data_IF_761892684828
#
_entry.id   IF_761892684828
#
_cell.length_a   1.000
_cell.length_b   1.000
_cell.length_c   1.000
_cell.angle_alpha   90.00
_cell.angle_beta   90.00
_cell.angle_gamma   90.00
#
_symmetry.space_group_name_H-M   'P 1'
#
loop_
_entity.id
_entity.type
_entity.pdbx_description
1 polymer ?
#
# COMPACT_ATOMS: atom_id res chain seq x y z
N UNK A 1 13.22 -41.20 54.36
CA UNK A 1 13.90 -41.94 53.00
C UNK A 1 13.89 -40.84 52.09
N UNK A 2 14.59 -40.07 51.91
CA UNK A 2 14.31 -38.90 50.91
C UNK A 2 14.52 -38.79 49.19
N UNK A 3 13.28 -38.31 48.85
CA UNK A 3 13.31 -38.50 47.57
C UNK A 3 13.30 -36.70 46.70
N UNK A 4 14.84 -37.03 45.48
CA UNK A 4 15.09 -36.03 45.08
C UNK A 4 14.17 -35.30 43.56
N UNK A 5 13.62 -34.52 43.86
CA UNK A 5 13.41 -34.02 42.46
C UNK A 5 13.63 -32.75 41.61
N UNK A 6 14.62 -33.62 40.71
CA UNK A 6 15.32 -32.78 39.47
C UNK A 6 14.43 -31.51 38.58
N UNK A 7 14.25 -30.36 38.95
CA UNK A 7 13.78 -29.29 38.07
C UNK A 7 14.65 -29.40 36.94
N UNK A 8 13.88 -29.05 35.74
CA UNK A 8 14.92 -28.66 34.80
C UNK A 8 14.80 -26.90 34.41
N UNK A 9 15.01 -26.44 33.46
CA UNK A 9 15.48 -25.17 34.03
C UNK A 9 14.89 -24.42 32.69
N UNK A 10 13.78 -23.48 33.16
CA UNK A 10 12.71 -23.11 31.80
C UNK A 10 13.55 -21.80 31.12
N UNK A 11 13.88 -21.96 29.73
CA UNK A 11 13.98 -20.37 28.98
C UNK A 11 13.90 -19.35 29.19
N UNK A 12 14.58 -18.70 29.85
CA UNK A 12 14.85 -16.77 29.80
C UNK A 12 14.66 -16.39 28.48
N UNK A 13 12.74 -15.91 28.36
CA UNK A 13 12.94 -15.36 27.22
C UNK A 13 13.85 -13.27 27.29
N UNK A 14 14.95 -13.50 26.64
CA UNK A 14 15.11 -12.17 26.22
C UNK A 14 14.55 -11.33 25.97
N UNK A 15 13.73 -10.37 26.33
CA UNK A 15 13.48 -9.38 26.13
C UNK A 15 14.26 -8.19 25.18
N UNK A 16 14.53 -7.70 24.02
CA UNK A 16 15.45 -6.86 23.61
C UNK A 16 14.44 -5.10 23.57
N UNK A 17 15.18 -4.90 24.28
CA UNK A 17 14.37 -3.20 24.69
C UNK A 17 15.28 -2.69 24.04
N UNK A 18 15.05 -1.68 22.63
CA UNK A 18 15.65 -1.23 22.10
C UNK A 18 15.91 -0.09 22.79
N UNK A 19 16.60 0.22 23.47
CA UNK A 19 17.53 1.90 23.97
C UNK A 19 17.53 2.91 22.76
N UNK A 20 17.32 4.01 22.25
CA UNK A 20 18.07 4.81 21.70
C UNK A 20 18.62 6.08 22.25
N UNK A 21 20.21 5.26 22.72
CA UNK A 21 21.02 6.27 23.06
C UNK A 21 21.91 7.31 22.01
N UNK A 22 21.20 8.54 22.41
CA UNK A 22 21.93 9.66 21.33
C UNK A 22 23.19 10.21 21.83
N UNK A 23 24.90 9.69 21.51
CA UNK A 23 25.78 10.27 22.04
C UNK A 23 26.64 10.68 20.41
N UNK A 24 26.42 11.84 20.55
CA UNK A 24 26.90 13.23 19.23
C UNK A 24 28.44 13.39 19.60
N UNK A 25 29.46 12.94 18.75
CA UNK A 25 30.80 12.94 18.51
C UNK A 25 30.85 13.33 17.05
N UNK A 26 31.32 14.54 16.68
CA UNK A 26 31.73 15.03 15.55
C UNK A 26 33.12 14.00 15.00
N UNK A 27 33.78 13.41 14.34
CA UNK A 27 34.41 12.98 13.32
C UNK A 27 34.36 13.17 12.06
N UNK A 28 34.70 14.21 11.55
CA UNK A 28 34.67 14.30 9.96
C UNK A 28 35.98 13.39 9.57
N UNK A 29 35.80 12.39 8.24
CA UNK A 29 37.02 12.29 7.66
C UNK A 29 36.68 12.68 6.15
N UNK A 30 37.79 12.98 5.70
CA UNK A 30 38.57 13.74 4.67
C UNK A 30 37.85 12.41 3.36
N UNK A 31 36.99 12.58 2.61
CA UNK A 31 36.71 11.64 1.39
C UNK A 31 37.84 11.59 0.05
N UNK A 32 38.58 10.81 0.05
CA UNK A 32 39.20 10.95 -1.69
C UNK A 32 37.94 11.56 -2.61
N UNK A 33 38.69 12.46 -3.31
CA UNK A 33 38.17 12.88 -4.49
C UNK A 33 37.89 11.93 -6.13
N UNK A 34 36.22 11.83 -5.90
CA UNK A 34 35.69 10.45 -6.96
C UNK A 34 36.22 10.83 -8.14
N UNK A 35 37.04 9.56 -8.70
CA UNK A 35 37.37 9.90 -10.22
C UNK A 35 35.83 9.82 -10.74
N UNK A 36 35.80 10.49 -11.94
CA UNK A 36 34.78 10.23 -13.26
C UNK A 36 34.60 9.16 -13.53
N UNK A 37 33.40 8.53 -13.28
CA UNK A 37 32.95 7.26 -14.04
C UNK A 37 31.94 7.56 -15.60
N UNK A 38 32.68 6.36 -16.36
CA UNK A 38 32.12 6.27 -17.54
C UNK A 38 30.87 6.88 -17.49
N UNK A 39 29.67 7.97 -18.87
CA UNK A 39 28.59 8.18 -18.89
C UNK A 39 28.02 6.69 -18.79
N UNK A 40 26.94 6.23 -17.77
CA UNK A 40 25.76 5.84 -17.97
C UNK A 40 24.94 5.61 -19.67
N UNK A 41 25.00 4.52 -20.64
CA UNK A 41 24.12 4.40 -21.16
C UNK A 41 22.54 4.93 -20.78
N UNK A 42 22.06 5.92 -21.70
CA UNK A 42 20.33 5.78 -21.24
C UNK A 42 19.56 4.76 -21.39
N UNK A 43 18.90 4.16 -20.40
CA UNK A 43 18.07 3.24 -20.14
C UNK A 43 17.52 3.18 -21.81
N UNK A 44 17.41 2.41 -22.39
CA UNK A 44 16.67 2.20 -23.20
C UNK A 44 15.13 2.21 -23.21
N UNK A 45 14.69 3.39 -24.40
CA UNK A 45 13.35 3.85 -24.10
C UNK A 45 12.21 2.54 -24.25
N UNK A 46 11.65 1.99 -23.03
CA UNK A 46 11.06 0.77 -23.04
C UNK A 46 9.73 1.45 -22.88
N UNK A 47 8.98 1.56 -24.14
CA UNK A 47 7.72 2.16 -24.45
C UNK A 47 6.85 1.07 -23.91
N UNK A 48 5.91 1.77 -23.13
CA UNK A 48 4.66 0.63 -22.56
C UNK A 48 3.69 0.43 -23.15
N UNK A 49 4.60 0.26 -24.48
CA UNK A 49 3.55 -0.23 -25.90
C UNK A 49 3.75 -1.57 -25.43
N UNK A 50 4.84 -2.42 -25.19
CA UNK A 50 5.31 -3.50 -25.11
C UNK A 50 4.58 -4.35 -23.92
N UNK A 51 4.30 -3.65 -23.11
CA UNK A 51 3.24 -4.23 -21.83
C UNK A 51 2.16 -5.13 -22.52
N UNK A 52 1.93 -6.34 -21.86
CA UNK A 52 0.67 -7.07 -22.38
C UNK A 52 -0.02 -8.30 -21.68
N UNK A 53 -1.17 -8.64 -21.58
CA UNK A 53 -1.64 -9.51 -20.76
C UNK A 53 -0.90 -11.02 -21.62
N UNK A 54 -0.80 -11.82 -20.78
CA UNK A 54 0.27 -13.33 -20.91
C UNK A 54 -0.34 -14.59 -20.75
N UNK A 55 -1.66 -13.86 -19.93
CA UNK A 55 -2.52 -15.10 -19.64
C UNK A 55 -3.97 -14.83 -18.48
N UNK A 56 -4.83 -15.63 -18.96
CA UNK A 56 -5.71 -15.24 -18.28
C UNK A 56 -6.95 -16.21 -17.74
N UNK A 57 -6.85 -16.69 -16.36
CA UNK A 57 -7.09 -17.79 -15.79
C UNK A 57 -8.48 -17.75 -15.78
N UNK A 58 -9.89 -18.47 -15.65
CA UNK A 58 -10.93 -18.19 -14.51
C UNK A 58 -10.78 -18.86 -13.46
N UNK A 59 -11.50 -17.93 -12.62
CA UNK A 59 -11.28 -18.15 -10.80
C UNK A 59 -12.69 -19.00 -10.98
N UNK A 60 -12.84 -18.56 -9.33
CA UNK A 60 -14.50 -18.90 -9.10
C UNK A 60 -15.26 -18.01 -9.44
N UNK A 61 -16.70 -18.20 -10.21
CA UNK A 61 -18.01 -17.39 -9.92
C UNK A 61 -17.34 -15.89 -10.88
N UNK A 62 -17.18 -14.90 -10.24
CA UNK A 62 -16.67 -13.13 -11.13
C UNK A 62 -15.14 -13.36 -10.52
N UNK A 63 -14.26 -14.06 -10.10
CA UNK A 63 -12.69 -14.10 -10.04
C UNK A 63 -12.53 -14.44 -11.31
N UNK A 64 -11.19 -13.67 -11.52
CA UNK A 64 -10.21 -13.98 -13.30
C UNK A 64 -8.64 -14.18 -12.58
N UNK A 65 -7.82 -14.93 -12.41
CA UNK A 65 -6.78 -14.59 -12.61
C UNK A 65 -5.68 -14.10 -13.54
N UNK A 66 -5.20 -13.27 -13.99
CA UNK A 66 -4.68 -12.63 -14.86
C UNK A 66 -3.38 -12.40 -14.23
N UNK A 67 -2.84 -12.54 -15.93
CA UNK A 67 -0.80 -12.80 -15.69
C UNK A 67 -0.88 -11.38 -17.09
N UNK A 68 0.36 -10.09 -16.23
CA UNK A 68 0.51 -9.08 -17.18
C UNK A 68 1.96 -9.00 -16.78
N UNK A 69 2.28 -9.31 -18.70
CA UNK A 69 4.01 -8.68 -18.72
C UNK A 69 4.09 -7.13 -18.23
N UNK A 70 5.19 -6.79 -16.91
CA UNK A 70 5.16 -5.68 -16.97
C UNK A 70 6.39 -5.17 -17.68
N UNK A 71 6.55 -4.63 -19.04
CA UNK A 71 7.41 -4.03 -20.16
C UNK A 71 8.63 -2.74 -18.79
N UNK A 72 7.99 -2.07 -17.51
CA UNK A 72 8.52 -1.12 -17.17
C UNK A 72 9.52 -2.06 -16.27
N UNK A 73 8.82 -3.72 -15.40
CA UNK A 73 9.24 -4.44 -14.46
C UNK A 73 10.30 -5.56 -15.53
N UNK A 74 9.95 -5.60 -16.65
CA UNK A 74 10.37 -6.88 -17.58
C UNK A 74 9.97 -7.72 -16.41
N UNK A 75 9.25 -8.22 -15.86
CA UNK A 75 8.17 -9.29 -15.31
C UNK A 75 7.02 -9.39 -15.53
N UNK A 76 6.59 -10.36 -14.89
CA UNK A 76 5.10 -11.11 -15.15
C UNK A 76 4.22 -10.71 -14.03
N UNK A 77 2.98 -10.23 -13.85
CA UNK A 77 2.62 -9.35 -12.43
C UNK A 77 1.29 -10.33 -12.18
N UNK A 78 1.02 -11.28 -11.42
CA UNK A 78 -0.16 -12.14 -11.23
C UNK A 78 -1.17 -10.37 -10.90
N UNK A 79 -2.45 -10.76 -11.29
CA UNK A 79 -3.61 -9.72 -11.04
C UNK A 79 -4.88 -10.54 -11.00
N UNK A 80 -5.36 -10.09 -9.84
CA UNK A 80 -7.08 -10.69 -9.59
C UNK A 80 -8.31 -10.01 -9.95
N UNK A 81 -8.67 -10.04 -10.94
CA UNK A 81 -9.78 -9.44 -11.48
C UNK A 81 -11.77 -10.25 -10.99
N UNK A 82 -11.84 -8.89 -10.29
CA UNK A 82 -13.70 -9.47 -10.01
C UNK A 82 -14.12 -8.31 -11.15
N UNK A 83 -14.45 -9.40 -12.43
CA UNK A 83 -15.23 -8.91 -13.48
C UNK A 83 -16.34 -8.30 -12.77
N UNK A 84 -16.78 -6.85 -13.69
CA UNK A 84 -18.30 -6.41 -13.32
C UNK A 84 -19.51 -7.90 -14.00
N UNK A 85 -20.61 -7.26 -12.97
CA UNK A 85 -21.74 -8.18 -12.96
C UNK A 85 -21.94 -8.59 -14.61
N UNK A 86 -22.09 -6.96 -15.38
CA UNK A 86 -23.08 -6.94 -16.50
C UNK A 86 -22.17 -6.51 -17.51
N UNK A 87 -21.45 -7.24 -18.20
CA UNK A 87 -20.38 -7.30 -19.13
C UNK A 87 -20.76 -6.96 -20.72
N UNK A 88 -22.15 -6.46 -20.45
CA UNK A 88 -22.55 -5.95 -22.50
C UNK A 88 -22.16 -4.29 -22.21
N UNK A 89 -22.37 -3.95 -20.76
CA UNK A 89 -21.50 -1.93 -21.07
C UNK A 89 -20.11 -2.04 -20.19
N UNK A 90 -19.58 -0.87 -20.79
CA UNK A 90 -18.38 -0.85 -20.01
C UNK A 90 -18.20 0.03 -18.49
N UNK A 91 -17.77 -1.07 -17.64
CA UNK A 91 -17.66 -0.78 -16.45
C UNK A 91 -16.61 0.00 -15.64
N UNK A 92 -16.62 1.29 -15.01
CA UNK A 92 -15.49 1.80 -13.93
C UNK A 92 -14.89 0.78 -13.28
N UNK A 93 -13.61 0.91 -12.66
CA UNK A 93 -12.29 0.47 -12.56
C UNK A 93 -11.59 0.76 -11.00
N UNK A 94 -12.24 -0.06 -10.03
CA UNK A 94 -11.59 -0.04 -8.38
C UNK A 94 -10.01 -0.76 -8.56
N UNK A 95 -9.15 -0.31 -8.22
CA UNK A 95 -7.83 -0.93 -7.81
C UNK A 95 -7.55 -0.84 -6.47
N UNK A 96 -7.32 -2.03 -5.85
CA UNK A 96 -7.35 -2.44 -4.35
C UNK A 96 -5.82 -2.66 -4.34
N UNK A 97 -5.13 -2.47 -3.86
CA UNK A 97 -3.54 -2.53 -3.65
C UNK A 97 -3.41 -2.85 -1.43
N UNK A 98 -2.65 -4.00 -1.86
CA UNK A 98 -2.07 -5.07 -0.70
C UNK A 98 -0.84 -4.13 0.13
N UNK A 99 -1.00 -4.20 1.22
CA UNK A 99 0.07 -3.72 1.95
C UNK A 99 1.07 -4.03 1.96
N UNK A 100 2.21 -4.28 3.05
CA UNK A 100 3.87 -4.39 2.92
C UNK A 100 3.78 -6.14 2.42
N UNK A 101 2.89 -6.42 2.09
CA UNK A 101 3.23 -7.76 1.62
C UNK A 101 2.79 -8.24 0.23
N UNK A 102 2.74 -6.93 -0.39
CA UNK A 102 1.83 -7.10 -1.81
C UNK A 102 1.07 -8.10 -2.03
N UNK A 103 0.41 -8.96 -1.12
CA UNK A 103 -0.66 -9.93 -1.03
C UNK A 103 -0.28 -11.15 -0.80
N UNK A 104 1.24 -11.49 -0.91
CA UNK A 104 1.69 -12.65 -0.69
C UNK A 104 1.46 -13.04 0.65
N UNK A 105 1.61 -14.86 0.78
CA UNK A 105 1.32 -15.50 1.58
C UNK A 105 -0.57 -15.85 2.83
N UNK A 106 -1.27 -15.38 1.32
CA UNK A 106 -2.89 -14.99 1.65
C UNK A 106 -2.63 -14.15 2.06
N UNK A 107 -2.31 -12.29 2.68
CA UNK A 107 -2.33 -11.55 2.80
C UNK A 107 -3.36 -10.79 1.90
N UNK A 108 -4.22 -10.72 1.32
CA UNK A 108 -4.65 -10.03 0.08
C UNK A 108 -5.99 -9.87 0.17
N UNK A 109 -6.43 -8.99 -0.51
CA UNK A 109 -7.90 -8.82 -0.26
C UNK A 109 -8.93 -10.15 -0.18
N UNK A 110 -8.80 -10.88 -1.27
CA UNK A 110 -9.42 -11.86 -1.84
C UNK A 110 -9.63 -12.88 -0.78
N UNK A 111 -8.20 -13.07 -0.13
CA UNK A 111 -8.37 -14.01 0.63
C UNK A 111 -8.85 -13.72 2.46
N UNK A 112 -8.89 -12.39 2.50
CA UNK A 112 -8.98 -11.59 3.92
C UNK A 112 -9.96 -11.23 4.01
N UNK A 113 -10.94 -10.94 2.92
CA UNK A 113 -11.97 -10.01 2.69
C UNK A 113 -13.45 -10.87 2.07
N UNK A 114 -14.63 -10.15 2.45
CA UNK A 114 -15.84 -10.56 1.66
C UNK A 114 -15.83 -9.88 -0.18
N UNK A 115 -15.22 -9.21 -0.20
CA UNK A 115 -15.00 -8.52 -1.29
C UNK A 115 -15.72 -9.13 -2.56
N UNK A 116 -15.33 -9.99 -2.87
CA UNK A 116 -16.06 -11.04 -3.92
C UNK A 116 -17.59 -11.14 -3.77
N UNK A 117 -18.23 -11.18 -2.47
CA UNK A 117 -19.64 -10.86 -2.19
C UNK A 117 -20.05 -9.81 -1.94
N UNK A 118 -19.49 -8.35 -1.45
CA UNK A 118 -19.54 -6.85 -1.27
C UNK A 118 -19.85 -6.44 -2.49
N UNK A 119 -18.87 -6.75 -3.42
CA UNK A 119 -19.52 -6.24 -5.58
C UNK A 119 -20.09 -7.08 -6.36
N UNK A 120 -20.48 -8.42 -5.29
CA UNK A 120 -21.72 -9.01 -6.61
C UNK A 120 -22.72 -7.98 -7.06
N UNK A 121 -23.37 -7.44 -6.76
CA UNK A 121 -24.21 -6.66 -7.04
C UNK A 121 -23.88 -5.22 -8.07
N UNK A 122 -22.70 -4.55 -8.06
CA UNK A 122 -21.97 -3.67 -7.96
C UNK A 122 -21.31 -4.01 -9.86
N UNK A 123 -21.82 -2.87 -10.37
CA UNK A 123 -21.47 -2.46 -11.61
C UNK A 123 -19.99 -2.40 -11.54
N UNK A 124 -18.84 -2.51 -11.20
CA UNK A 124 -17.74 -2.45 -10.98
C UNK A 124 -16.42 -3.74 -11.44
N UNK A 125 -15.66 -3.09 -12.35
CA UNK A 125 -14.30 -4.34 -12.43
C UNK A 125 -13.70 -3.82 -10.54
N UNK A 126 -12.93 -4.93 -9.93
CA UNK A 126 -12.54 -4.77 -8.92
C UNK A 126 -11.08 -5.46 -9.85
N UNK A 127 -9.93 -4.46 -9.31
CA UNK A 127 -8.37 -5.36 -9.60
C UNK A 127 -7.41 -5.43 -8.83
N UNK A 128 -6.97 -6.64 -8.57
CA UNK A 128 -5.84 -6.65 -6.96
C UNK A 128 -4.68 -6.77 -7.70
N UNK A 129 -3.69 -6.20 -7.90
CA UNK A 129 -2.07 -6.79 -7.78
C UNK A 129 -1.53 -6.92 -7.31
N UNK A 130 -0.79 -8.59 -7.52
CA UNK A 130 0.03 -9.41 -6.16
C UNK A 130 1.37 -9.09 -6.59
N UNK A 131 1.71 -8.91 -5.44
CA UNK A 131 3.41 -8.74 -5.43
C UNK A 131 3.73 -6.55 -4.87
N UNK A 132 4.86 -6.76 -5.09
CA UNK A 132 5.22 -5.60 -4.73
C UNK A 132 5.78 -5.61 -3.02
N UNK A 133 5.97 -6.20 -2.73
CA UNK A 133 6.76 -6.35 -0.73
C UNK A 133 7.75 -5.45 -1.02
N UNK A 134 7.02 -4.24 -0.23
CA UNK A 134 7.86 -3.39 0.83
C UNK A 134 8.18 -2.44 -0.62
N UNK A 135 7.44 -2.36 -1.45
CA UNK A 135 7.69 -1.72 -2.97
C UNK A 135 7.64 0.27 -2.98
N UNK A 136 6.36 -0.01 -1.97
CA UNK A 136 5.39 1.57 -1.36
C UNK A 136 4.99 1.91 -3.09
N UNK A 137 4.48 0.87 -4.19
CA UNK A 137 4.40 0.74 -5.43
C UNK A 137 4.68 2.06 -6.03
N UNK A 138 6.05 2.42 -5.98
CA UNK A 138 7.29 3.42 -6.26
C UNK A 138 7.81 2.88 -7.57
N UNK A 139 8.48 3.72 -8.30
CA UNK A 139 9.52 3.69 -9.36
C UNK A 139 10.43 4.29 -8.43
N UNK A 140 11.39 2.90 -7.83
CA UNK A 140 12.30 2.86 -7.45
C UNK A 140 13.93 3.53 -8.46
N UNK A 141 14.57 4.38 -7.62
CA UNK A 141 16.12 4.80 -8.71
C UNK A 141 16.46 3.51 -9.19
N UNK A 142 17.09 2.80 -8.29
CA UNK A 142 17.70 1.55 -8.92
C UNK A 142 17.16 0.50 -8.63
N UNK A 143 17.46 -0.76 -9.45
CA UNK A 143 17.17 -1.89 -8.85
C UNK A 143 17.61 -2.84 -7.56
N UNK A 144 17.18 -2.93 -6.93
CA UNK A 144 17.22 -3.63 -5.79
C UNK A 144 17.91 -5.27 -5.58
N UNK A 145 18.99 -5.30 -4.74
CA UNK A 145 19.05 -7.13 -5.49
C UNK A 145 18.86 -8.18 -4.74
N UNK A 146 17.56 -7.87 -3.45
CA UNK A 146 16.76 -8.80 -3.01
C UNK A 146 15.05 -8.73 -3.62
N UNK A 147 14.81 -7.30 -3.71
CA UNK A 147 13.43 -6.98 -4.06
C UNK A 147 13.49 -6.73 -5.72
N UNK A 148 14.46 -6.89 -6.24
CA UNK A 148 14.48 -6.38 -8.34
C UNK A 148 14.37 -5.31 -8.55
N UNK A 149 13.93 -5.15 -9.76
CA UNK A 149 13.21 -3.65 -10.43
C UNK A 149 12.27 -3.73 -9.86
N UNK A 150 12.02 -2.20 -9.11
CA UNK A 150 10.87 -1.47 -8.73
C UNK A 150 10.30 -0.58 -9.53
N UNK A 151 9.26 -0.66 -10.52
CA UNK A 151 8.42 0.49 -11.61
C UNK A 151 6.96 0.29 -11.23
N UNK A 152 6.47 0.29 -10.13
CA UNK A 152 4.98 0.26 -9.88
C UNK A 152 4.08 1.55 -10.37
N UNK A 153 4.48 2.63 -9.62
CA UNK A 153 4.11 3.63 -9.80
C UNK A 153 4.09 3.82 -12.26
N UNK A 154 5.07 3.16 -12.72
CA UNK A 154 4.63 3.02 -14.19
C UNK A 154 3.62 2.38 -14.61
N UNK A 155 4.06 0.94 -13.81
CA UNK A 155 3.12 -0.22 -14.06
C UNK A 155 1.41 0.04 -13.73
N UNK A 156 1.23 0.91 -12.59
CA UNK A 156 -0.63 1.20 -12.27
C UNK A 156 -0.77 2.27 -12.62
N UNK A 157 -0.02 3.28 -13.39
CA UNK A 157 -0.50 4.69 -14.10
C UNK A 157 -0.47 4.33 -15.63
N UNK A 158 0.05 3.72 -16.11
CA UNK A 158 0.32 3.79 -17.52
C UNK A 158 0.16 2.32 -18.07
N UNK A 159 0.27 0.90 -17.46
CA UNK A 159 0.60 -0.34 -18.18
C UNK A 159 -0.52 -0.77 -17.52
N UNK A 160 -0.93 -0.85 -16.69
CA UNK A 160 -1.98 -1.98 -15.91
C UNK A 160 -3.58 -1.49 -16.68
N UNK A 161 -3.58 -0.10 -16.18
CA UNK A 161 -5.21 0.44 -16.62
C UNK A 161 -6.06 0.21 -18.36
N UNK A 162 -4.78 0.69 -19.62
CA UNK A 162 -5.36 0.61 -20.45
C UNK A 162 -5.49 -0.95 -21.31
N UNK A 163 -4.93 -1.89 -20.23
CA UNK A 163 -4.83 -3.40 -20.23
C UNK A 163 -5.96 -4.21 -19.64
N UNK A 164 -6.65 -3.52 -18.31
CA UNK A 164 -7.76 -3.68 -17.86
C UNK A 164 -9.22 -3.38 -18.74
N UNK A 165 -8.84 -2.30 -19.38
CA UNK A 165 -9.91 -1.57 -19.77
C UNK A 165 -10.39 -2.19 -21.29
N UNK A 166 -9.36 -2.43 -21.82
CA UNK A 166 -9.41 -3.20 -23.26
C UNK A 166 -9.73 -4.94 -23.13
N UNK A 167 -9.37 -5.30 -21.82
CA UNK A 167 -9.42 -6.88 -21.20
C UNK A 167 -11.29 -6.91 -20.81
N UNK A 168 -11.39 -6.00 -20.18
CA UNK A 168 -12.79 -6.27 -19.22
C UNK A 168 -13.69 -5.15 -19.27
N UNK A 169 -13.90 -4.84 -20.27
CA UNK A 169 -14.29 -3.51 -21.29
C UNK A 169 -14.97 -2.30 -19.70
N UNK A 170 -13.63 -1.72 -19.47
CA UNK A 170 -13.30 -0.88 -18.65
C UNK A 170 -13.90 0.80 -19.38
N UNK A 171 -14.13 1.67 -18.62
CA UNK A 171 -14.81 3.08 -19.46
C UNK A 171 -13.78 3.75 -19.01
N UNK A 172 -12.67 4.00 -18.47
CA UNK A 172 -12.03 4.75 -18.44
C UNK A 172 -11.92 5.74 -17.00
N UNK A 173 -12.67 5.45 -16.26
CA UNK A 173 -13.09 5.69 -15.26
C UNK A 173 -12.42 5.15 -13.88
N UNK A 174 -11.54 5.35 -13.39
CA UNK A 174 -10.35 4.64 -12.21
C UNK A 174 -10.87 5.22 -10.68
N UNK A 175 -10.92 4.39 -9.68
CA UNK A 175 -10.48 4.73 -8.61
C UNK A 175 -9.27 3.78 -7.76
N UNK A 176 -8.50 3.86 -7.16
CA UNK A 176 -7.42 3.34 -6.53
C UNK A 176 -7.50 3.72 -5.03
N UNK A 177 -7.86 2.39 -4.42
CA UNK A 177 -7.62 1.99 -2.80
C UNK A 177 -6.68 1.13 -2.27
N UNK A 178 -6.03 1.16 -0.91
CA UNK A 178 -5.18 0.80 -0.08
C UNK A 178 -5.27 0.60 1.28
N UNK A 179 -4.65 -0.06 1.26
CA UNK A 179 -4.10 -0.33 2.69
C UNK A 179 -3.04 -0.14 3.75
N UNK A 180 -2.40 0.40 4.45
CA UNK A 180 -0.92 0.46 5.24
C UNK A 180 0.03 0.67 4.53
N UNK A 181 1.08 0.39 3.70
CA UNK A 181 1.60 0.76 3.02
C UNK A 181 1.40 1.63 1.90
N UNK A 182 0.12 1.05 0.96
CA UNK A 182 -0.02 1.16 -0.21
C UNK A 182 -1.09 2.33 0.22
N UNK A 183 -1.66 2.23 1.24
CA UNK A 183 -2.70 3.82 1.75
C UNK A 183 -1.63 4.90 1.65
N UNK A 184 -0.16 4.78 1.35
CA UNK A 184 0.46 6.19 1.18
C UNK A 184 0.51 5.97 -0.26
N UNK A 185 0.73 5.10 -0.80
CA UNK A 185 1.25 4.85 -2.43
C UNK A 185 -0.18 5.23 -3.07
N UNK A 186 -1.96 5.05 -2.81
CA UNK A 186 -2.77 5.80 -3.65
C UNK A 186 -2.94 6.95 -3.76
N UNK A 187 -2.12 7.76 -2.76
CA UNK A 187 -2.15 9.28 -2.98
C UNK A 187 -0.96 9.81 -4.14
N UNK A 188 0.31 8.60 -3.63
CA UNK A 188 1.22 9.11 -4.77
C UNK A 188 1.24 8.76 -6.16
N UNK A 189 0.09 7.72 -6.28
CA UNK A 189 -0.45 7.29 -7.45
C UNK A 189 -1.37 8.37 -8.15
N UNK A 190 -2.25 8.59 -7.70
CA UNK A 190 -3.11 10.09 -7.65
C UNK A 190 -2.15 11.28 -8.08
N UNK A 191 -1.03 12.05 -7.59
CA UNK A 191 0.18 12.59 -7.41
C UNK A 191 0.27 12.51 -8.75
N UNK A 192 0.98 11.07 -9.22
CA UNK A 192 1.85 11.01 -10.05
C UNK A 192 1.15 11.31 -11.44
N UNK A 193 -0.36 11.00 -11.80
CA UNK A 193 -1.36 10.48 -12.68
C UNK A 193 -2.52 11.30 -12.35
N UNK A 194 -2.70 12.78 -12.52
CA UNK A 194 -3.65 13.60 -12.40
C UNK A 194 -4.72 13.02 -13.10
N UNK A 195 -6.11 12.95 -12.38
CA UNK A 195 -7.20 12.37 -13.30
C UNK A 195 -7.32 11.26 -13.81
N UNK A 196 -6.28 10.30 -13.61
CA UNK A 196 -6.38 9.02 -14.09
C UNK A 196 -7.41 8.18 -13.13
N UNK A 197 -7.18 8.80 -11.07
CA UNK A 197 -7.54 7.71 -10.46
C UNK A 197 -8.98 9.00 -9.61
N UNK A 198 -10.21 9.18 -9.86
CA UNK A 198 -11.16 10.12 -9.47
C UNK A 198 -11.28 10.05 -8.03
N UNK A 199 -10.86 9.23 -7.59
CA UNK A 199 -11.06 8.31 -6.20
C UNK A 199 -10.20 8.05 -5.07
N UNK A 200 -9.82 8.18 -4.23
CA UNK A 200 -8.44 7.53 -3.46
C UNK A 200 -9.50 7.35 -1.87
N UNK A 201 -8.89 6.04 -1.51
CA UNK A 201 -9.22 5.32 -0.26
C UNK A 201 -7.72 4.95 0.13
N UNK A 202 -7.63 5.51 1.10
CA UNK A 202 -6.86 4.84 1.79
C UNK A 202 -7.14 4.58 3.69
N UNK A 203 -6.66 3.26 3.86
CA UNK A 203 -6.52 2.74 4.63
C UNK A 203 -5.96 2.56 5.52
N UNK A 204 -5.38 2.54 6.42
CA UNK A 204 -4.39 3.01 8.09
C UNK A 204 -3.42 2.92 7.30
N UNK A 205 -3.24 4.59 6.67
CA UNK A 205 -1.59 4.55 6.35
C UNK A 205 -1.03 5.92 6.77
N UNK A 206 0.55 6.02 6.79
CA UNK A 206 0.93 7.62 6.74
C UNK A 206 1.81 8.12 5.81
N UNK A 207 0.66 9.30 5.49
CA UNK A 207 0.97 9.82 4.17
C UNK A 207 2.40 10.71 4.27
N UNK A 208 2.80 10.80 5.22
CA UNK A 208 4.30 11.43 5.14
C UNK A 208 5.43 10.89 5.12
N UNK A 209 6.33 10.78 3.87
CA UNK A 209 7.54 10.20 3.75
C UNK A 209 8.74 10.63 3.97
N UNK A 210 9.01 12.12 3.64
CA UNK A 210 10.24 12.69 3.93
C UNK A 210 10.64 13.37 5.11
N UNK A 211 9.73 13.43 6.31
CA UNK A 211 10.23 13.98 7.38
C UNK A 211 10.71 12.98 8.37
N UNK A 212 11.57 12.69 9.35
CA UNK A 212 12.19 11.95 9.97
C UNK A 212 11.64 10.77 10.63
N UNK A 213 10.23 11.04 10.73
CA UNK A 213 9.25 10.07 11.17
C UNK A 213 8.60 9.46 10.12
N UNK A 214 8.31 9.31 8.85
CA UNK A 214 7.97 8.97 7.48
C UNK A 214 9.43 8.35 6.85
N UNK A 215 10.04 8.87 6.97
CA UNK A 215 11.60 8.33 6.75
C UNK A 215 12.05 7.00 7.10
N UNK A 216 11.86 6.83 8.91
CA UNK A 216 11.97 5.53 9.10
C UNK A 216 11.05 4.68 9.19
N UNK A 217 9.67 4.96 8.67
CA UNK A 217 8.28 4.45 8.75
C UNK A 217 9.03 3.33 7.56
N UNK A 218 8.96 4.39 6.42
CA UNK A 218 9.37 4.03 4.98
C UNK A 218 10.50 2.82 4.87
N UNK A 219 11.80 3.25 5.59
CA UNK A 219 12.75 2.44 5.92
C UNK A 219 12.42 0.87 6.65
N UNK A 220 11.78 1.03 8.01
CA UNK A 220 11.28 -0.17 8.20
C UNK A 220 10.48 -1.14 7.03
N UNK A 221 9.61 -0.69 6.74
CA UNK A 221 8.37 -1.25 5.71
C UNK A 221 9.75 -2.29 4.43
N UNK A 222 10.45 -1.46 4.00
CA UNK A 222 11.44 -1.98 2.98
C UNK A 222 12.39 -2.88 3.79
N UNK A 223 12.66 -2.33 4.70
CA UNK A 223 13.81 -3.54 5.21
C UNK A 223 13.20 -4.51 5.71
N UNK A 224 11.47 -4.61 6.26
CA UNK A 224 10.96 -6.07 6.71
C UNK A 224 10.93 -6.73 5.17
N UNK A 225 11.46 -5.86 4.15
CA UNK A 225 11.01 -7.33 3.05
C UNK A 225 12.24 -7.30 2.12
N UNK A 226 13.63 -6.98 3.59
CA UNK A 226 14.69 -7.26 3.30
C UNK A 226 15.36 -6.35 1.95
N UNK A 227 14.73 -5.08 1.54
CA UNK A 227 15.11 -4.42 0.65
C UNK A 227 15.45 -2.93 1.21
N UNK A 228 16.54 -2.48 0.38
CA UNK A 228 16.96 -0.79 0.97
C UNK A 228 16.25 -0.03 0.38
N UNK A 229 15.91 0.89 1.31
CA UNK A 229 15.53 2.36 1.11
C UNK A 229 16.18 3.60 0.21
N UNK A 230 17.27 3.15 0.48
CA UNK A 230 18.50 3.87 -0.44
C UNK A 230 18.47 3.71 -2.08
N UNK A 231 17.96 2.43 -2.31
CA UNK A 231 17.64 1.94 -3.52
C UNK A 231 16.15 3.00 -3.97
N UNK A 232 15.29 3.12 -3.31
CA UNK A 232 13.81 3.75 -3.57
C UNK A 232 14.09 4.58 -3.98
N UNK A 233 14.66 5.79 -3.31
CA UNK A 233 14.81 7.63 -2.71
C UNK A 233 16.29 8.05 -2.75
N UNK A 234 16.68 6.98 -2.52
CA UNK A 234 18.49 8.13 -2.40
C UNK A 234 18.64 8.08 -1.01
N UNK A 235 19.53 8.67 -0.40
CA UNK A 235 19.53 8.72 1.06
C UNK A 235 18.75 9.83 1.84
N UNK A 236 18.52 9.63 3.10
CA UNK A 236 17.11 10.67 3.38
C UNK A 236 17.57 12.49 3.12
N UNK A 237 18.53 12.91 2.79
CA UNK A 237 18.60 13.97 2.23
C UNK A 237 18.26 14.62 0.53
N UNK A 238 18.35 12.95 0.00
CA UNK A 238 17.90 13.13 -1.62
C UNK A 238 16.34 13.88 -1.82
N UNK A 239 16.18 14.79 -2.82
CA UNK A 239 15.31 15.63 -2.84
C UNK A 239 13.73 14.57 -3.32
N UNK A 240 14.88 13.53 -4.23
CA UNK A 240 13.23 12.55 -4.25
C UNK A 240 12.27 11.86 -3.33
N UNK A 241 13.01 12.09 -1.71
CA UNK A 241 11.98 11.78 -0.62
C UNK A 241 11.05 12.89 -0.48
N UNK A 242 10.85 14.49 -0.68
CA UNK A 242 10.05 15.08 -0.62
C UNK A 242 9.49 15.18 -1.96
N UNK A 243 9.89 14.85 -3.24
CA UNK A 243 9.18 14.97 -4.44
C UNK A 243 8.27 13.47 -4.38
N UNK A 244 8.28 12.74 -3.95
CA UNK A 244 7.54 11.73 -3.40
C UNK A 244 6.54 11.81 -2.15
N UNK A 245 6.54 12.82 -1.48
CA UNK A 245 5.55 13.07 -0.66
C UNK A 245 3.96 13.71 -0.88
N UNK A 246 3.07 12.56 -0.46
CA UNK A 246 2.07 13.10 -1.07
C UNK A 246 1.47 14.33 0.54
N UNK A 247 1.79 14.71 1.69
CA UNK A 247 1.51 15.35 2.42
C UNK A 247 2.07 17.06 2.06
N UNK A 248 3.60 16.85 1.41
CA UNK A 248 3.64 18.08 1.03
C UNK A 248 3.09 18.70 -0.11
N UNK A 249 2.48 17.82 -1.00
CA UNK A 249 1.94 18.32 -2.56
C UNK A 249 0.21 17.85 -2.38
N UNK A 250 -0.35 18.00 -1.14
CA UNK A 250 -1.27 17.88 -0.86
C UNK A 250 -2.58 18.73 -1.97
N UNK A 251 -1.84 20.14 -2.04
CA UNK A 251 -2.55 20.77 -2.95
C UNK A 251 -2.89 20.31 -4.36
N UNK A 252 -1.97 19.79 -4.79
CA UNK A 252 -2.30 18.93 -6.05
C UNK A 252 -3.60 18.07 -6.18
N UNK A 253 -3.88 17.66 -4.95
CA UNK A 253 -5.07 16.54 -5.17
C UNK A 253 -6.56 17.10 -4.83
N UNK A 254 -6.99 18.55 -5.71
CA UNK A 254 -7.81 19.10 -5.67
C UNK A 254 -8.55 18.61 -6.95
N UNK A 255 -10.29 17.96 -6.35
CA UNK A 255 -10.75 17.59 -8.05
C UNK A 255 -10.85 16.02 -7.52
N UNK A 256 -10.04 15.70 -6.51
CA UNK A 256 -10.16 13.86 -6.32
C UNK A 256 -10.72 14.04 -5.00
N UNK A 257 -11.76 13.02 -5.53
CA UNK A 257 -12.78 12.37 -3.82
C UNK A 257 -11.50 11.31 -2.54
N UNK A 258 -11.65 11.73 -1.66
CA UNK A 258 -10.55 11.54 -0.38
C UNK A 258 -11.18 10.89 0.54
N UNK A 259 -10.98 9.50 0.92
CA UNK A 259 -11.71 8.91 1.81
C UNK A 259 -10.16 8.18 2.85
N UNK A 260 -10.44 8.68 4.26
CA UNK A 260 -8.59 7.90 4.98
C UNK A 260 -9.94 7.43 6.32
N UNK A 261 -9.34 6.58 6.39
CA UNK A 261 -9.57 5.86 7.97
C UNK A 261 -8.93 4.79 8.61
N UNK A 262 -8.86 4.92 10.09
CA UNK A 262 -7.50 5.07 10.84
C UNK A 262 -8.30 4.47 12.27
N UNK A 263 -8.07 3.27 12.42
CA UNK A 263 -8.46 3.30 14.15
C UNK A 263 -7.17 4.00 15.69
N UNK A 264 -7.71 4.06 16.46
CA UNK A 264 -6.93 4.38 17.90
C UNK A 264 -5.27 3.68 17.93
N UNK A 265 -5.29 2.56 17.63
CA UNK A 265 -4.53 1.18 18.34
C UNK A 265 -4.84 0.46 19.56
N UNK A 266 -6.24 1.40 20.07
CA UNK A 266 -7.18 0.11 21.23
C UNK A 266 -7.81 -0.57 20.59
N UNK A 267 -7.45 -1.43 21.63
CA UNK A 267 -8.46 -2.67 21.18
C UNK A 267 -9.44 -2.32 21.05
N UNK A 268 -10.56 -2.88 19.84
CA UNK A 268 -12.10 -2.88 19.31
C UNK A 268 -12.59 -4.87 19.16
N UNK A 269 -13.48 -4.21 18.40
CA UNK A 269 -15.00 -5.48 17.85
C UNK A 269 -13.52 -6.42 17.20
N UNK A 270 -12.58 -6.20 16.51
CA UNK A 270 -12.26 -7.59 15.53
C UNK A 270 -10.65 -7.80 16.30
N UNK A 271 -10.66 -7.17 17.24
CA UNK A 271 -9.02 -7.86 18.10
C UNK A 271 -9.57 -8.79 19.68
N UNK A 272 -10.41 -9.89 19.02
CA UNK A 272 -10.93 -10.83 19.86
C UNK A 272 -10.38 -11.98 19.50
N UNK A 273 -10.55 -13.31 19.95
CA UNK A 273 -9.36 -15.14 19.64
C UNK A 273 -10.08 -15.68 18.82
N UNK A 274 -11.60 -15.15 18.40
CA UNK A 274 -12.43 -15.15 17.04
C UNK A 274 -12.06 -14.29 16.32
N UNK A 275 -11.46 -13.28 16.44
CA UNK A 275 -11.90 -12.01 15.23
C UNK A 275 -11.03 -12.55 13.59
N UNK A 276 -11.46 -12.18 13.06
CA UNK A 276 -11.09 -11.92 11.43
C UNK A 276 -9.59 -12.26 11.29
N UNK A 277 -9.04 -13.46 11.03
CA UNK A 277 -7.58 -14.07 10.69
C UNK A 277 -6.82 -14.45 11.91
N UNK A 278 -7.67 -14.01 13.27
CA UNK A 278 -6.58 -14.97 14.59
C UNK A 278 -7.35 -16.45 14.66
N UNK A 279 -8.53 -17.06 14.05
CA UNK A 279 -8.52 -18.18 14.29
C UNK A 279 -8.09 -19.38 15.67
N UNK A 280 -8.29 -18.41 16.66
CA UNK A 280 -8.05 -18.89 18.15
C UNK A 280 -6.81 -18.37 18.59
N UNK A 281 -5.44 -18.50 17.52
CA UNK A 281 -4.40 -18.39 17.64
C UNK A 281 -3.76 -16.78 19.14
N UNK A 282 -3.05 -16.97 19.52
CA UNK A 282 -3.06 -16.86 20.68
C UNK A 282 -1.76 -15.36 20.45
N UNK A 283 -1.12 -16.11 19.37
CA UNK A 283 0.50 -15.40 19.11
C UNK A 283 -0.25 -14.44 17.82
N UNK A 284 -0.95 -15.32 17.19
CA UNK A 284 -1.45 -13.66 16.10
C UNK A 284 -2.16 -12.65 16.99
N UNK A 285 -3.29 -13.07 17.97
CA UNK A 285 -3.87 -12.13 18.28
C UNK A 285 -3.17 -11.14 19.84
N UNK A 286 -2.06 -11.72 19.93
CA UNK A 286 -0.67 -10.39 20.40
C UNK A 286 -0.02 -9.68 19.96
N UNK A 287 0.16 -10.33 18.82
CA UNK A 287 1.01 -9.75 17.28
C UNK A 287 0.10 -8.17 16.96
N UNK A 288 -1.10 -9.04 16.93
CA UNK A 288 -2.20 -7.51 15.93
C UNK A 288 -2.42 -6.88 17.26
N UNK A 289 -2.71 -7.15 18.56
CA UNK A 289 -3.12 -6.00 19.79
C UNK A 289 -1.53 -5.08 19.77
N UNK A 290 -0.37 -5.65 20.22
CA UNK A 290 0.96 -5.12 20.36
C UNK A 290 1.37 -4.83 19.19
N UNK A 291 2.20 -5.24 18.16
CA UNK A 291 2.32 -4.27 17.15
C UNK A 291 1.56 -3.61 16.26
N UNK A 292 0.19 -4.17 15.67
CA UNK A 292 -0.45 -3.79 15.05
C UNK A 292 -1.28 -2.08 15.91
N UNK A 293 -1.44 -2.66 17.17
CA UNK A 293 -1.65 -1.38 17.78
C UNK A 293 -0.86 -0.12 17.97
N UNK A 294 0.33 -0.78 18.22
CA UNK A 294 1.47 0.62 18.25
C UNK A 294 1.59 1.28 16.76
N UNK A 295 1.40 0.56 15.80
CA UNK A 295 1.30 0.41 14.27
C UNK A 295 0.10 1.66 13.86
N UNK A 296 -0.74 1.13 14.30
CA UNK A 296 -2.37 2.07 14.37
C UNK A 296 -2.37 3.51 15.26
N UNK A 297 -2.00 3.66 15.92
CA UNK A 297 -1.42 4.55 16.83
C UNK A 297 -0.83 5.65 16.39
N UNK A 298 0.54 5.20 15.56
CA UNK A 298 1.45 6.34 14.94
C UNK A 298 0.55 6.66 13.70
N UNK A 299 -0.07 5.71 12.94
CA UNK A 299 -0.81 6.45 11.55
C UNK A 299 -1.94 7.69 11.98
N UNK A 300 -2.89 6.95 12.65
CA UNK A 300 -3.95 7.85 13.53
C UNK A 300 -3.16 9.06 13.82
N UNK A 301 -2.20 9.67 14.20
CA UNK A 301 -1.40 11.06 14.16
C UNK A 301 -1.49 11.56 12.90
N UNK A 302 -1.22 10.36 12.24
CA UNK A 302 -0.76 10.68 10.48
C UNK A 302 -1.73 11.68 9.69
N UNK A 303 -2.53 10.72 10.02
CA UNK A 303 -3.94 11.09 9.70
C UNK A 303 -4.78 12.54 10.30
N UNK A 304 -4.66 12.49 11.23
CA UNK A 304 -5.35 13.62 11.77
C UNK A 304 -4.33 14.80 11.63
N UNK A 305 -3.09 14.82 10.88
CA UNK A 305 -1.89 15.74 10.36
C UNK A 305 -2.67 15.95 8.98
N UNK A 306 -2.85 15.11 8.39
CA UNK A 306 -3.33 14.86 6.91
C UNK A 306 -4.72 15.92 6.87
N UNK A 307 -5.30 15.58 7.67
CA UNK A 307 -6.64 16.06 7.59
C UNK A 307 -6.79 17.55 7.89
N UNK A 308 -5.69 18.02 8.39
CA UNK A 308 -5.65 19.50 9.21
C UNK A 308 -4.96 20.44 8.04
N UNK A 309 -3.82 19.32 7.51
CA UNK A 309 -3.50 20.20 6.13
C UNK A 309 -4.54 20.39 4.67
N UNK A 310 -5.34 18.94 4.79
CA UNK A 310 -6.34 19.65 3.81
C UNK A 310 -7.48 20.55 4.01
N UNK A 311 -7.98 20.55 5.04
CA UNK A 311 -8.56 21.36 6.05
C UNK A 311 -7.96 22.93 5.53
N UNK A 312 -6.75 22.65 6.19
CA UNK A 312 -5.93 24.40 5.84
C UNK A 312 -5.97 24.71 4.16
N UNK A 313 -6.10 23.69 3.22
CA UNK A 313 -6.09 23.27 1.90
C UNK A 313 -7.12 23.76 1.45
N UNK A 314 -8.56 23.93 1.84
CA UNK A 314 -9.69 23.80 1.24
C UNK A 314 -9.90 22.41 0.41
N UNK A 315 -9.53 21.40 0.58
CA UNK A 315 -9.58 20.31 0.02
C UNK A 315 -10.75 19.63 0.79
N UNK A 316 -11.79 19.04 0.27
CA UNK A 316 -12.60 18.21 0.93
C UNK A 316 -12.14 17.14 0.67
N UNK A 317 -12.73 16.49 2.01
CA UNK A 317 -11.72 14.84 2.11
C UNK A 317 -13.28 14.26 3.59
N UNK A 318 -12.89 12.88 3.20
CA UNK A 318 -14.05 11.88 4.64
C UNK A 318 -12.74 11.45 4.91
N UNK A 319 -12.88 12.14 6.36
CA UNK A 319 -12.20 11.19 7.43
C UNK A 319 -12.94 10.49 8.13
N UNK A 320 -12.04 9.06 8.39
CA UNK A 320 -13.48 7.93 9.60
C UNK A 320 -12.29 7.53 10.33
N UNK A 321 -12.09 8.40 11.82
CA UNK A 321 -11.26 8.48 12.86
C UNK A 321 -11.85 6.90 13.55
N UNK A 322 -11.45 5.98 13.69
CA UNK A 322 -12.57 5.05 14.47
C UNK A 322 -11.92 5.03 15.94
N UNK A 323 -12.89 4.80 17.12
CA UNK A 323 -12.62 5.77 18.54
C UNK A 323 -11.52 3.90 18.96
N UNK A 324 -11.68 3.00 17.82
CA UNK A 324 -11.11 1.92 18.70
C UNK A 324 -10.33 1.14 17.28
N UNK A 325 -9.70 -0.13 17.55
CA UNK A 325 -9.10 -0.73 16.40
C UNK A 325 -7.40 -0.59 15.99
N UNK A 326 -7.07 -2.04 15.62
CA UNK A 326 -5.33 -2.14 15.11
C UNK A 326 -5.65 -2.42 14.04
N UNK A 327 -4.02 -2.55 13.79
CA UNK A 327 -3.97 -2.56 11.84
C UNK A 327 -4.03 -3.79 11.38
N UNK A 328 -5.05 -4.07 11.29
CA UNK A 328 -5.86 -5.85 10.79
C UNK A 328 -7.19 -5.56 9.64
N UNK A 329 -6.86 -6.66 9.22
CA UNK A 329 -7.69 -6.70 7.74
C UNK A 329 -9.57 -6.64 8.17
N UNK A 330 -10.02 -7.43 9.46
CA UNK A 330 -11.46 -6.84 9.89
C UNK A 330 -11.53 -5.29 10.22
N UNK A 331 -10.71 -4.42 10.48
CA UNK A 331 -11.16 -3.03 10.35
C UNK A 331 -11.05 -2.65 8.64
N UNK A 332 -10.02 -2.93 7.87
CA UNK A 332 -9.92 -2.68 6.40
C UNK A 332 -11.10 -3.30 5.48
N UNK A 333 -11.68 -4.27 5.78
CA UNK A 333 -12.96 -4.66 5.32
C UNK A 333 -13.95 -4.00 5.41
N UNK A 334 -14.39 -3.26 6.67
CA UNK A 334 -15.57 -2.57 6.75
C UNK A 334 -15.08 -0.94 6.63
N UNK A 335 -13.85 -0.46 6.67
CA UNK A 335 -13.16 0.82 5.73
C UNK A 335 -13.61 0.71 3.88
N UNK A 336 -13.13 -0.03 3.39
CA UNK A 336 -14.13 -0.69 1.86
C UNK A 336 -15.28 -0.16 1.84
N UNK A 337 -16.20 -1.09 2.74
CA UNK A 337 -17.67 -1.09 2.83
C UNK A 337 -17.80 0.72 2.89
N UNK A 338 -17.31 1.34 3.73
CA UNK A 338 -17.78 2.79 4.30
C UNK A 338 -17.27 3.69 3.34
N UNK A 339 -16.16 3.78 2.85
CA UNK A 339 -15.52 3.82 1.36
C UNK A 339 -16.38 4.30 0.14
N UNK A 340 -17.16 3.42 -0.51
CA UNK A 340 -17.54 2.69 -1.13
C UNK A 340 -18.60 3.98 -1.45
N UNK A 341 -19.65 4.24 -1.08
CA UNK A 341 -20.08 5.31 -1.25
C UNK A 341 -20.03 6.81 -2.43
N UNK A 342 -18.32 6.70 -1.69
CA UNK A 342 -18.39 8.23 -2.36
C UNK A 342 -17.02 8.02 -3.04
N UNK A 343 -16.65 6.44 -3.71
CA UNK A 343 -15.89 6.02 -4.79
C UNK A 343 -16.64 5.96 -5.72
N UNK A 344 -18.10 5.56 -5.44
CA UNK A 344 -18.86 4.62 -6.16
C UNK A 344 -19.41 6.45 -6.97
N UNK A 345 -19.63 7.09 -6.17
CA UNK A 345 -20.20 8.99 -7.14
C UNK A 345 -19.18 9.16 -7.48
N UNK A 346 -17.93 8.88 -7.18
CA UNK A 346 -16.63 9.75 -8.42
C UNK A 346 -16.73 8.99 -9.58
N UNK A 347 -16.69 7.26 -9.08
CA UNK A 347 -16.60 6.60 -10.67
C UNK A 347 -17.87 7.19 -11.70
N UNK A 348 -19.00 7.18 -11.11
CA UNK A 348 -20.55 7.69 -11.77
C UNK A 348 -20.32 9.00 -12.42
N UNK A 349 -19.15 10.00 -12.12
CA UNK A 349 -19.44 11.31 -12.83
C UNK A 349 -18.92 11.24 -14.05
N UNK A 350 -18.95 11.77 -14.74
CA UNK A 350 -18.58 11.93 -16.43
C UNK A 350 -17.14 12.50 -16.05
N UNK A 351 -16.23 12.67 -17.22
CA UNK A 351 -15.02 13.10 -17.33
C UNK A 351 -15.32 14.64 -17.79
N UNK A 352 -15.03 15.54 -16.73
CA UNK A 352 -14.85 16.80 -17.19
C UNK A 352 -13.79 17.25 -18.35
N UNK A 353 -14.32 16.92 -19.72
CA UNK A 353 -13.64 17.00 -20.52
C UNK A 353 -12.76 18.41 -20.51
#
# INVERSE_FOLDING_TARGET
>A
MRARTTGRPGAIITSIAVALALAATPLSPAWPAATAEPTARPPDTVTADDARVVGIEPGTGRLTDVRIHSAAMSTTIPVKVIRAPDNSAPAPTLYLLNGASGGSEGSNWTDRTDIEDFFRDKQVNVVVPMGGEGSYFADWRTDDPVLGRQRWTTFLTRELPPLIDATFAGNGANAVAGISMAATSVFQLALKAPGLYRAVGSYSGCVRTSDPQGQAMVAAVVTRWRGNALNMWGPPTDPRWAANDPYLHADRLRGTAIYVSTGTGMPGPFDRPDGPGIDGNRDKLVSQLVTGGFLEAIINQCAHELSDRLRALNIPATFDFRPSGTHSWGYWQEDLHNSWPLIAAALATPATG
#
